data_IF_645711050321
#
_entry.id   IF_645711050321
#
_cell.length_a   1.000
_cell.length_b   1.000
_cell.length_c   1.000
_cell.angle_alpha   90.00
_cell.angle_beta   90.00
_cell.angle_gamma   90.00
#
_symmetry.space_group_name_H-M   'P 1'
#
loop_
_entity.id
_entity.type
_entity.pdbx_description
1 polymer ?
#
# COMPACT_ATOMS: atom_id res chain seq x y z
N UNK A 1 20.85 0.58 5.72
CA UNK A 1 21.47 -0.61 5.47
C UNK A 1 19.71 -1.50 5.07
N UNK A 2 20.18 -2.77 3.65
CA UNK A 2 19.21 -3.72 3.22
C UNK A 2 18.88 -4.66 3.75
N UNK A 3 17.59 -5.50 4.52
CA UNK A 3 17.77 -6.85 4.71
C UNK A 3 17.22 -7.48 3.40
N UNK A 4 17.90 -8.71 2.95
CA UNK A 4 17.35 -9.40 1.27
C UNK A 4 17.36 -11.21 2.25
N UNK A 5 16.51 -11.74 1.15
CA UNK A 5 17.16 -13.10 1.26
C UNK A 5 17.92 -13.66 0.10
N UNK A 6 18.69 -12.80 -0.70
CA UNK A 6 19.31 -13.32 -1.75
C UNK A 6 20.32 -11.84 -1.92
N UNK A 7 21.96 -12.16 -2.34
CA UNK A 7 22.71 -11.36 -2.83
C UNK A 7 21.90 -10.36 -3.32
N UNK A 8 21.97 -8.75 -3.65
CA UNK A 8 21.69 -7.71 -4.71
C UNK A 8 22.96 -7.18 -5.45
N UNK A 9 23.99 -7.77 -5.97
CA UNK A 9 24.76 -7.32 -6.89
C UNK A 9 24.73 -5.02 -7.06
N UNK A 10 22.95 -5.32 -7.58
CA UNK A 10 22.94 -4.15 -8.18
C UNK A 10 23.24 -2.74 -7.28
N UNK A 11 22.61 -3.02 -5.98
CA UNK A 11 23.00 -2.34 -5.06
C UNK A 11 24.37 -1.70 -4.31
N UNK A 12 25.44 -3.00 -5.01
CA UNK A 12 27.12 -2.64 -4.43
C UNK A 12 27.76 -0.97 -4.55
N UNK A 13 27.07 -0.45 -6.11
CA UNK A 13 27.44 0.71 -6.32
C UNK A 13 26.78 1.59 -5.64
N UNK A 14 25.77 1.68 -4.78
CA UNK A 14 24.90 2.63 -3.86
C UNK A 14 25.63 2.33 -2.24
N UNK A 15 25.72 3.20 -1.85
CA UNK A 15 26.04 3.71 -0.02
C UNK A 15 25.40 3.08 0.91
N UNK A 16 25.18 1.31 0.59
CA UNK A 16 23.81 1.07 1.35
C UNK A 16 24.67 -0.71 1.89
N UNK A 17 24.47 -0.77 2.72
CA UNK A 17 25.10 -2.49 2.96
C UNK A 17 24.06 -2.87 3.03
N UNK A 18 23.85 -4.47 2.08
CA UNK A 18 23.48 -5.35 1.93
C UNK A 18 23.52 -6.65 3.19
N UNK A 19 22.94 -6.71 3.44
CA UNK A 19 22.93 -8.25 4.57
C UNK A 19 22.16 -9.07 3.95
N UNK A 20 22.38 -10.78 3.44
CA UNK A 20 21.54 -11.64 3.68
C UNK A 20 21.21 -12.40 5.06
N UNK A 21 19.53 -12.67 5.15
CA UNK A 21 19.08 -12.85 6.02
C UNK A 21 18.25 -13.92 5.79
N UNK A 22 17.58 -15.06 6.28
CA UNK A 22 16.83 -15.75 6.66
C UNK A 22 15.50 -15.20 7.54
N UNK A 23 14.60 -15.16 7.11
CA UNK A 23 13.65 -14.11 8.11
C UNK A 23 12.68 -15.16 9.04
N UNK A 24 13.03 -16.75 8.56
CA UNK A 24 12.73 -17.84 9.66
C UNK A 24 14.05 -18.16 10.53
N UNK A 25 14.96 -17.43 10.79
CA UNK A 25 16.27 -17.90 11.50
C UNK A 25 15.81 -16.48 12.50
N UNK A 26 15.76 -16.85 13.82
CA UNK A 26 15.86 -15.71 14.87
C UNK A 26 17.48 -14.78 14.84
N UNK A 27 18.44 -16.03 15.06
CA UNK A 27 20.07 -15.66 14.93
C UNK A 27 20.40 -14.57 14.08
N UNK A 28 20.28 -14.94 12.40
CA UNK A 28 20.04 -14.08 11.78
C UNK A 28 20.05 -12.63 11.33
N UNK A 29 18.52 -12.75 11.94
CA UNK A 29 17.86 -11.72 12.50
C UNK A 29 18.57 -10.94 13.30
N UNK A 30 18.96 -11.35 14.60
CA UNK A 30 19.43 -10.93 15.80
C UNK A 30 21.03 -10.17 15.07
N UNK A 31 21.43 -11.05 14.60
CA UNK A 31 22.75 -10.48 14.11
C UNK A 31 22.40 -9.47 13.06
N UNK A 32 21.62 -9.07 11.97
CA UNK A 32 21.08 -8.17 11.40
C UNK A 32 20.99 -6.99 11.90
N UNK A 33 20.27 -6.94 12.93
CA UNK A 33 19.06 -5.99 13.77
C UNK A 33 20.56 -5.31 14.83
N UNK A 34 21.50 -5.37 15.42
CA UNK A 34 22.41 -5.45 15.97
C UNK A 34 22.69 -3.84 15.79
N UNK A 35 22.46 -2.58 16.61
CA UNK A 35 22.45 -1.55 16.38
C UNK A 35 21.89 -0.99 15.63
N UNK A 36 21.22 -1.89 15.26
CA UNK A 36 19.91 -0.67 13.98
C UNK A 36 18.79 -0.22 15.09
N UNK A 37 18.45 0.98 15.05
CA UNK A 37 17.54 2.25 16.04
C UNK A 37 16.19 2.06 15.10
N UNK A 38 15.93 2.31 13.73
CA UNK A 38 14.92 2.14 12.71
C UNK A 38 14.95 1.48 11.71
N UNK A 39 13.62 0.11 11.82
CA UNK A 39 13.27 -0.43 11.12
C UNK A 39 12.24 -0.52 9.96
N UNK A 40 12.05 -0.27 8.86
CA UNK A 40 11.42 -0.08 8.03
C UNK A 40 10.53 -1.51 6.94
N UNK A 41 9.79 -2.26 7.27
CA UNK A 41 9.33 -3.41 6.72
C UNK A 41 8.38 -3.21 5.42
N UNK A 42 9.05 -3.62 4.48
CA UNK A 42 7.86 -3.47 2.88
C UNK A 42 7.76 -4.73 2.49
N UNK A 43 7.67 -5.94 3.31
CA UNK A 43 6.78 -7.07 2.80
C UNK A 43 5.85 -7.43 3.97
N UNK A 44 4.89 -8.04 3.60
CA UNK A 44 3.74 -9.13 4.33
C UNK A 44 4.63 -10.42 4.61
N UNK A 45 3.47 -10.94 5.60
CA UNK A 45 3.74 -12.79 5.97
C UNK A 45 4.44 -13.03 7.19
N UNK A 46 4.35 -14.14 7.46
CA UNK A 46 4.97 -14.89 9.00
C UNK A 46 6.41 -13.72 8.89
N UNK A 47 7.03 -13.53 8.28
CA UNK A 47 8.45 -13.18 7.91
C UNK A 47 8.28 -12.08 8.45
N UNK A 48 7.41 -10.58 8.16
CA UNK A 48 7.33 -9.71 9.00
C UNK A 48 7.14 -9.92 10.43
N UNK A 49 6.18 -10.92 11.45
CA UNK A 49 6.23 -11.03 12.53
C UNK A 49 7.51 -11.79 13.42
N UNK A 50 8.03 -12.35 12.67
CA UNK A 50 9.39 -12.59 13.34
C UNK A 50 10.34 -11.40 13.22
N UNK A 51 10.63 -10.79 12.34
CA UNK A 51 11.01 -9.39 12.25
C UNK A 51 10.97 -8.20 13.27
N UNK A 52 9.40 -8.32 13.38
CA UNK A 52 9.09 -7.54 14.76
C UNK A 52 9.65 -8.14 15.87
N UNK A 53 9.45 -9.53 16.02
CA UNK A 53 9.81 -10.14 17.51
C UNK A 53 11.56 -9.88 17.33
N UNK A 54 12.28 -10.16 16.12
CA UNK A 54 13.83 -9.95 16.91
C UNK A 54 14.10 -8.60 16.43
N UNK A 55 13.34 -7.61 16.12
CA UNK A 55 13.92 -6.12 16.26
C UNK A 55 13.31 -5.50 17.74
N UNK A 56 12.30 -6.13 18.50
CA UNK A 56 12.24 -6.01 19.93
C UNK A 56 13.45 -6.35 20.76
N UNK A 57 13.86 -7.48 20.48
CA UNK A 57 14.94 -8.67 21.21
C UNK A 57 16.34 -7.77 21.09
N UNK A 58 16.72 -7.12 19.79
CA UNK A 58 17.20 -6.62 19.51
C UNK A 58 17.89 -4.97 19.81
N UNK A 59 16.89 -4.27 20.63
CA UNK A 59 17.02 -2.83 21.16
C UNK A 59 16.25 -1.88 20.21
N UNK A 60 15.64 -2.38 18.83
CA UNK A 60 15.15 -1.55 17.54
C UNK A 60 14.52 -0.54 18.69
N UNK A 61 14.22 0.53 18.50
CA UNK A 61 13.30 1.41 19.06
C UNK A 61 12.09 1.99 18.30
N UNK A 62 12.57 1.89 17.19
CA UNK A 62 11.46 2.46 16.31
C UNK A 62 11.09 1.48 15.01
N UNK A 63 9.63 0.86 14.68
CA UNK A 63 9.36 0.22 13.92
C UNK A 63 8.33 0.53 12.84
N UNK A 64 8.33 0.31 11.58
CA UNK A 64 7.29 0.44 10.35
C UNK A 64 7.05 -0.29 9.71
N UNK A 65 5.83 -0.54 10.17
CA UNK A 65 5.00 -2.28 9.45
C UNK A 65 4.80 -1.74 7.97
N UNK A 66 4.77 -3.04 7.27
CA UNK A 66 4.25 -3.20 5.67
C UNK A 66 2.42 -2.90 5.65
N UNK A 67 2.66 -1.44 5.85
CA UNK A 67 1.30 -1.47 6.51
C UNK A 67 0.72 -0.28 5.00
N UNK A 68 1.56 0.22 4.05
CA UNK A 68 1.62 1.32 3.04
C UNK A 68 0.20 1.03 2.32
N UNK A 69 -1.02 1.28 2.35
CA UNK A 69 -2.38 1.54 2.37
C UNK A 69 -3.21 2.50 2.59
N UNK A 70 -4.58 2.01 2.59
CA UNK A 70 -5.75 3.21 3.67
C UNK A 70 -5.40 3.55 4.64
N UNK A 71 -6.15 4.14 5.28
CA UNK A 71 -5.82 4.54 6.73
C UNK A 71 -6.32 3.12 7.80
N UNK A 72 -5.66 3.05 9.20
CA UNK A 72 -6.10 2.34 10.01
C UNK A 72 -7.36 2.30 10.39
N UNK A 73 -7.86 3.57 10.92
CA UNK A 73 -9.30 3.75 11.14
C UNK A 73 -10.39 3.06 10.11
N UNK A 74 -10.21 3.27 9.09
CA UNK A 74 -10.80 2.16 7.66
C UNK A 74 -11.00 0.83 7.53
N UNK A 75 -9.60 0.31 8.31
CA UNK A 75 -10.04 -1.08 8.34
C UNK A 75 -10.84 -1.85 8.96
N UNK A 76 -11.47 -2.57 8.47
CA UNK A 76 -12.55 -3.58 9.64
C UNK A 76 -11.67 -4.34 10.08
N UNK A 77 -12.01 -4.96 11.40
CA UNK A 77 -11.73 -6.15 12.70
C UNK A 77 -11.23 -7.46 11.77
N UNK A 78 -12.21 -8.11 10.68
CA UNK A 78 -12.35 -8.88 9.88
C UNK A 78 -11.77 -8.30 8.42
N UNK A 79 -10.66 -8.55 8.33
CA UNK A 79 -10.43 -7.79 7.28
C UNK A 79 -10.58 -8.99 6.02
N UNK A 80 -11.28 -8.77 4.83
CA UNK A 80 -11.08 -9.39 3.88
C UNK A 80 -10.31 -8.98 2.82
N UNK A 81 -9.88 -8.07 3.07
CA UNK A 81 -8.47 -7.71 1.52
C UNK A 81 -6.62 -8.12 2.72
N UNK A 82 -6.97 -8.71 3.77
CA UNK A 82 -5.79 -9.05 4.82
C UNK A 82 -6.46 -11.06 5.02
N UNK A 83 -7.03 -11.90 4.15
CA UNK A 83 -7.34 -13.40 4.02
C UNK A 83 -6.35 -14.05 4.93
N UNK A 84 -4.98 -13.54 5.37
CA UNK A 84 -4.19 -14.08 5.85
C UNK A 84 -4.40 -13.53 7.67
N UNK A 85 -4.68 -12.49 7.93
CA UNK A 85 -4.44 -11.46 8.90
C UNK A 85 -2.93 -11.25 9.16
N UNK A 86 -2.39 -11.24 8.02
CA UNK A 86 -0.59 -10.53 8.71
C UNK A 86 -1.15 -9.18 8.83
N UNK A 87 -1.27 -8.41 8.61
CA UNK A 87 -1.37 -7.23 9.35
C UNK A 87 -2.53 -6.68 10.15
N UNK A 88 -3.33 -7.27 10.45
CA UNK A 88 -3.55 -7.29 11.70
C UNK A 88 -2.60 -8.48 13.09
N UNK A 89 -2.07 -9.11 12.91
CA UNK A 89 -1.47 -9.63 13.81
C UNK A 89 -0.40 -9.10 13.83
N UNK A 90 0.59 -8.59 12.97
CA UNK A 90 1.81 -7.63 12.96
C UNK A 90 1.41 -6.51 13.65
N UNK A 91 0.16 -5.59 13.40
CA UNK A 91 -0.43 -4.71 14.16
C UNK A 91 -0.37 -5.28 15.98
N UNK A 92 -0.83 -6.25 16.26
CA UNK A 92 -1.71 -7.29 17.61
C UNK A 92 -0.11 -7.33 17.86
N UNK A 93 0.91 -7.62 17.08
CA UNK A 93 2.07 -8.22 18.14
C UNK A 93 3.13 -6.66 18.17
N UNK A 94 2.50 -5.52 17.26
CA UNK A 94 3.56 -4.79 17.33
C UNK A 94 2.75 -3.20 18.83
N UNK A 95 1.44 -3.78 19.08
CA UNK A 95 0.88 -3.30 20.43
C UNK A 95 1.36 -4.11 21.51
N UNK A 96 1.74 -5.10 21.66
CA UNK A 96 2.17 -5.92 22.89
C UNK A 96 3.57 -5.61 23.19
N UNK A 97 4.52 -5.76 22.00
CA UNK A 97 5.57 -5.06 22.12
C UNK A 97 5.71 -3.76 22.32
N UNK A 98 5.28 -2.86 22.39
CA UNK A 98 5.24 -1.68 22.63
C UNK A 98 4.76 -0.87 24.33
N UNK A 99 4.61 -2.43 24.72
CA UNK A 99 3.66 -2.12 26.05
C UNK A 99 4.37 -2.51 27.11
N UNK A 100 4.97 -3.57 26.48
CA UNK A 100 6.66 -4.64 27.11
C UNK A 100 8.03 -4.20 27.27
N UNK A 101 8.21 -3.02 25.92
CA UNK A 101 9.54 -2.50 25.51
C UNK A 101 9.43 -0.93 25.46
N UNK A 102 10.57 -0.81 24.88
CA UNK A 102 10.80 0.79 24.80
C UNK A 102 10.31 1.24 23.25
N UNK A 103 9.67 0.22 22.30
CA UNK A 103 9.79 0.25 20.69
C UNK A 103 8.46 0.89 20.54
N UNK A 104 8.35 2.18 19.64
CA UNK A 104 7.56 2.51 19.15
C UNK A 104 7.24 1.94 17.90
N UNK A 105 6.18 2.48 16.99
CA UNK A 105 5.89 2.05 15.92
C UNK A 105 4.71 2.97 15.16
N UNK A 106 5.06 3.33 14.05
CA UNK A 106 4.38 4.48 12.96
C UNK A 106 3.80 3.73 11.78
N UNK A 107 2.47 3.62 11.08
CA UNK A 107 2.58 3.27 10.25
C UNK A 107 2.08 4.26 9.18
N UNK A 108 2.36 4.43 7.71
CA UNK A 108 2.51 5.11 6.59
C UNK A 108 1.67 4.86 5.76
N UNK A 109 0.14 5.77 5.62
CA UNK A 109 -0.94 5.51 5.11
C UNK A 109 -0.96 6.45 3.62
N UNK A 110 -0.87 6.05 2.86
CA UNK A 110 -0.40 6.29 1.17
C UNK A 110 -1.60 6.45 0.25
N UNK A 111 -2.67 5.75 0.59
CA UNK A 111 -3.86 5.16 -0.03
C UNK A 111 -3.43 4.48 -1.26
N UNK A 112 -3.96 4.58 -2.75
CA UNK A 112 -3.67 3.64 -3.81
C UNK A 112 -2.08 4.21 -4.43
N UNK A 113 -1.35 2.96 -4.54
CA UNK A 113 -0.02 3.56 -5.56
C UNK A 113 -0.53 3.16 -7.00
N UNK A 114 0.09 4.83 -7.59
CA UNK A 114 -0.65 4.91 -8.94
C UNK A 114 -0.13 3.44 -9.87
N UNK A 115 1.31 3.11 -9.37
CA UNK A 115 1.93 2.09 -10.70
C UNK A 115 1.00 0.95 -10.47
N UNK A 116 -0.52 1.25 -9.49
CA UNK A 116 -1.44 -0.33 -9.99
C UNK A 116 -2.48 0.30 -11.71
N UNK A 117 -1.96 0.75 -12.26
CA UNK A 117 -2.03 1.53 -13.27
C UNK A 117 -1.43 1.32 -14.35
N UNK A 118 -0.57 0.96 -14.23
CA UNK A 118 0.60 0.59 -15.11
C UNK A 118 0.22 -0.58 -16.20
N UNK A 119 0.81 -0.46 -17.52
CA UNK A 119 0.46 -2.11 -18.36
C UNK A 119 0.68 -3.08 -18.14
N UNK A 120 1.61 -3.00 -17.60
CA UNK A 120 2.46 -4.48 -16.46
C UNK A 120 2.48 -4.84 -15.33
N UNK A 121 1.19 -3.53 -14.52
CA UNK A 121 0.74 -3.72 -13.29
C UNK A 121 1.82 -3.39 -12.53
N UNK A 122 1.42 -3.67 -11.11
CA UNK A 122 1.71 -3.02 -10.04
C UNK A 122 2.95 -4.58 -9.56
N UNK A 123 2.94 -5.72 -10.28
CA UNK A 123 4.07 -6.03 -9.93
C UNK A 123 5.22 -6.64 -10.85
N UNK A 124 5.12 -5.63 -12.01
CA UNK A 124 6.78 -5.06 -12.85
C UNK A 124 7.23 -4.27 -12.13
N UNK A 125 7.23 -3.94 -10.31
CA UNK A 125 7.54 -3.23 -9.50
C UNK A 125 8.00 -4.21 -8.08
N UNK A 126 7.98 -5.68 -8.70
CA UNK A 126 7.85 -6.41 -7.70
C UNK A 126 6.91 -6.38 -6.30
N UNK A 127 5.62 -5.49 -6.62
CA UNK A 127 5.28 -4.90 -5.81
C UNK A 127 3.92 -6.06 -5.51
N UNK A 128 3.22 -6.34 -4.51
CA UNK A 128 2.12 -7.26 -4.47
C UNK A 128 1.91 -8.43 -4.65
N UNK A 129 3.55 -9.37 -4.99
CA UNK A 129 3.02 -10.65 -4.99
C UNK A 129 3.19 -11.28 -4.22
N UNK A 130 1.75 -12.37 -4.44
CA UNK A 130 1.26 -13.52 -3.21
C UNK A 130 -0.09 -12.68 -2.70
N UNK A 131 -0.14 -11.32 -3.30
CA UNK A 131 -1.36 -10.91 -3.23
C UNK A 131 -2.16 -10.81 -4.67
N UNK A 132 -3.68 -10.26 -4.53
CA UNK A 132 -4.26 -9.95 -5.80
C UNK A 132 -4.00 -8.71 -5.89
N UNK A 133 -2.94 -7.70 -5.88
CA UNK A 133 -2.76 -6.59 -6.26
C UNK A 133 -1.47 -6.54 -7.84
N UNK A 134 -0.89 -7.48 -7.75
CA UNK A 134 -0.28 -7.31 -8.60
C UNK A 134 -0.35 -7.22 -10.16
N UNK A 135 -1.39 -7.78 -10.51
CA UNK A 135 -2.14 -7.95 -11.73
C UNK A 135 -2.07 -6.49 -12.47
N UNK A 136 -2.41 -6.62 -13.77
CA UNK A 136 -3.05 -5.25 -14.78
C UNK A 136 -4.43 -5.77 -14.59
N UNK A 137 -5.06 -4.49 -14.52
CA UNK A 137 -6.37 -4.46 -14.14
C UNK A 137 -7.25 -4.93 -12.82
N UNK A 138 -6.23 -4.83 -11.94
CA UNK A 138 -6.50 -5.71 -10.83
C UNK A 138 -7.28 -4.31 -9.66
N UNK A 139 -7.01 -3.29 -10.40
CA UNK A 139 -7.99 -2.26 -9.68
C UNK A 139 -8.81 -0.65 -10.93
N UNK A 140 -10.17 -1.32 -10.07
CA UNK A 140 -10.91 0.06 -11.19
C UNK A 140 -10.89 0.13 -12.79
N UNK A 141 -9.80 -0.21 -13.57
CA UNK A 141 -9.37 0.01 -14.80
C UNK A 141 -8.44 -0.92 -15.15
N UNK A 142 -8.34 -1.31 -16.19
CA UNK A 142 -7.15 -1.92 -17.33
C UNK A 142 -6.80 -0.79 -18.48
N UNK A 143 -5.38 -0.50 -18.21
CA UNK A 143 -5.47 0.80 -19.30
C UNK A 143 -4.91 -0.09 -20.86
N UNK A 144 -4.49 -1.37 -20.57
CA UNK A 144 -4.09 -2.70 -22.00
C UNK A 144 -5.42 -2.80 -22.74
N UNK A 145 -7.01 -2.81 -21.91
CA UNK A 145 -8.15 -3.24 -22.50
C UNK A 145 -9.15 -2.22 -22.62
N UNK A 146 -8.83 -1.22 -22.32
CA UNK A 146 -9.59 0.41 -21.47
C UNK A 146 -10.89 -0.22 -21.61
N UNK A 147 -10.80 -0.65 -20.31
CA UNK A 147 -12.17 -1.51 -19.39
C UNK A 147 -12.11 -1.01 -18.39
N UNK A 148 -13.40 -0.35 -17.97
CA UNK A 148 -13.14 0.14 -16.56
C UNK A 148 -14.54 -0.44 -15.73
N UNK A 149 -14.55 -0.29 -14.38
CA UNK A 149 -15.43 -1.16 -13.63
C UNK A 149 -15.71 -0.12 -12.33
N UNK A 150 -17.13 0.85 -12.08
CA UNK A 150 -16.82 1.72 -11.06
C UNK A 150 -17.51 1.72 -10.45
N UNK A 151 -18.04 2.12 -9.05
CA UNK A 151 -19.09 2.46 -8.16
C UNK A 151 -19.03 4.23 -8.14
N UNK A 152 -19.97 4.93 -8.73
CA UNK A 152 -19.82 6.75 -8.37
C UNK A 152 -20.46 7.13 -6.86
N UNK A 153 -21.47 6.42 -6.41
CA UNK A 153 -21.89 6.62 -5.54
C UNK A 153 -21.77 5.54 -4.31
N UNK A 154 -21.12 5.81 -3.44
CA UNK A 154 -21.80 4.99 -1.94
C UNK A 154 -23.18 4.85 -1.31
N UNK A 155 -23.49 3.98 -0.70
CA UNK A 155 -24.70 3.80 -0.54
C UNK A 155 -25.48 4.78 0.48
N UNK A 156 -24.45 5.74 0.76
CA UNK A 156 -25.28 7.19 1.08
C UNK A 156 -25.12 8.46 0.26
N UNK A 157 -25.09 8.14 -0.51
CA UNK A 157 -25.20 9.12 -2.27
C UNK A 157 -24.15 9.92 -2.37
N UNK A 158 -22.88 9.79 -1.58
CA UNK A 158 -21.79 10.61 -1.86
C UNK A 158 -21.01 9.89 -2.66
N UNK A 159 -20.27 11.16 -3.74
CA UNK A 159 -19.09 10.83 -4.61
C UNK A 159 -18.23 9.36 -3.77
N UNK A 160 -17.64 8.59 -4.35
CA UNK A 160 -16.96 7.93 -4.43
C UNK A 160 -15.29 8.48 -4.66
N UNK A 161 -14.62 8.43 -3.59
CA UNK A 161 -13.12 9.03 -3.62
C UNK A 161 -11.89 8.27 -3.35
N UNK A 162 -10.48 8.79 -3.78
CA UNK A 162 -9.59 7.99 -3.02
C UNK A 162 -8.28 8.33 -3.01
N UNK A 163 -7.55 8.58 -2.25
CA UNK A 163 -6.47 8.94 -2.40
C UNK A 163 -5.53 8.46 -3.08
N UNK A 164 -4.23 8.97 -4.03
CA UNK A 164 -3.36 8.35 -4.43
C UNK A 164 -2.03 8.86 -4.41
N UNK A 165 -0.87 8.04 -4.46
CA UNK A 165 0.74 8.38 -4.18
C UNK A 165 1.51 7.53 -5.18
N UNK A 166 1.88 8.04 -5.87
CA UNK A 166 3.43 7.35 -6.71
C UNK A 166 4.17 6.56 -5.28
N UNK A 167 4.52 5.32 -5.96
CA UNK A 167 5.68 4.43 -4.72
C UNK A 167 6.69 5.43 -4.78
N UNK A 168 7.39 6.14 -5.93
CA UNK A 168 8.54 7.00 -5.45
C UNK A 168 8.23 8.45 -4.45
N UNK A 169 6.54 8.70 -4.49
CA UNK A 169 6.72 9.94 -3.53
C UNK A 169 6.68 9.39 -2.74
N UNK A 170 6.28 7.91 -1.87
CA UNK A 170 5.87 7.45 -0.99
C UNK A 170 7.14 7.30 -0.49
N UNK A 171 8.22 7.10 -0.78
CA UNK A 171 9.23 6.70 -0.68
C UNK A 171 10.21 7.83 -0.06
N UNK A 172 10.01 9.07 -0.85
CA UNK A 172 10.31 10.82 -0.58
C UNK A 172 9.27 11.27 0.68
N UNK A 173 8.49 10.65 0.85
CA UNK A 173 8.03 10.91 2.21
C UNK A 173 8.40 10.34 3.65
N UNK A 174 8.64 9.13 3.15
CA UNK A 174 9.04 8.14 4.57
C UNK A 174 10.46 8.63 4.53
N UNK A 175 11.17 9.08 3.77
CA UNK A 175 12.63 9.86 3.75
C UNK A 175 12.91 11.10 4.72
N UNK A 176 11.79 11.72 4.31
CA UNK A 176 11.71 12.68 4.64
C UNK A 176 11.06 13.03 6.13
N UNK A 177 10.40 11.68 6.57
CA UNK A 177 9.88 11.82 7.77
C UNK A 177 10.81 11.42 8.95
N UNK A 178 11.61 10.46 8.16
CA UNK A 178 13.04 10.39 8.91
C UNK A 178 13.94 11.51 9.37
N UNK A 179 14.15 12.14 8.41
CA UNK A 179 14.78 13.33 8.92
C UNK A 179 14.16 14.88 9.73
N UNK A 180 12.63 13.99 10.03
CA UNK A 180 12.09 14.82 11.18
C UNK A 180 12.62 14.45 12.26
N UNK A 181 13.13 13.00 12.72
CA UNK A 181 13.12 12.49 13.72
C UNK A 181 11.85 11.30 14.06
N UNK A 182 12.44 10.07 14.51
CA UNK A 182 10.95 8.94 14.67
C UNK A 182 10.79 9.44 16.29
N UNK A 183 11.47 9.92 16.90
CA UNK A 183 11.32 10.10 18.26
C UNK A 183 9.57 10.43 18.89
N UNK A 184 9.37 11.46 17.77
CA UNK A 184 7.71 12.22 18.04
C UNK A 184 6.70 11.66 16.99
N UNK A 185 7.24 10.59 16.16
CA UNK A 185 5.86 10.45 14.92
C UNK A 185 4.59 9.64 15.79
N UNK A 186 3.78 9.89 14.91
CA UNK A 186 2.69 9.46 15.97
C UNK A 186 2.21 8.10 15.60
N UNK A 187 0.68 7.77 15.56
CA UNK A 187 0.59 6.26 15.14
C UNK A 187 0.35 6.01 13.52
N UNK A 188 -0.20 7.18 12.97
CA UNK A 188 -0.04 7.01 11.59
C UNK A 188 0.51 8.38 11.22
N UNK A 189 0.89 8.44 10.17
CA UNK A 189 1.05 9.31 8.85
C UNK A 189 0.43 9.16 7.92
N UNK A 190 -0.27 9.98 7.27
CA UNK A 190 -1.37 10.45 6.30
C UNK A 190 -0.69 10.88 5.54
N UNK A 191 -0.40 10.31 4.25
CA UNK A 191 0.09 10.80 2.82
C UNK A 191 -0.47 10.95 2.04
N UNK A 192 -0.33 12.01 0.63
CA UNK A 192 -1.02 11.31 -0.88
C UNK A 192 -0.43 12.87 -1.72
N UNK A 193 -0.64 11.97 -3.09
CA UNK A 193 0.05 13.19 -4.28
C UNK A 193 -1.37 13.97 -4.90
N UNK A 194 -2.78 12.76 -4.74
CA UNK A 194 -3.72 13.43 -5.27
C UNK A 194 -5.21 12.71 -4.44
N UNK A 195 -5.95 13.25 -4.48
CA UNK A 195 -7.49 12.56 -3.97
C UNK A 195 -8.64 12.96 -5.33
N UNK A 196 -8.40 11.81 -6.15
CA UNK A 196 -9.88 11.92 -7.25
C UNK A 196 -10.87 11.09 -6.67
N UNK A 197 -12.32 11.05 -7.64
CA UNK A 197 -13.37 10.20 -7.56
C UNK A 197 -13.10 9.19 -8.76
N UNK A 198 -13.46 8.24 -8.88
CA UNK A 198 -13.49 6.81 -9.54
C UNK A 198 -13.52 7.28 -10.67
N UNK A 199 -14.38 8.11 -11.21
CA UNK A 199 -15.05 8.60 -12.82
C UNK A 199 -13.74 9.93 -13.21
N UNK A 200 -12.74 10.33 -12.03
CA UNK A 200 -12.15 11.40 -12.76
C UNK A 200 -11.08 10.78 -13.30
N UNK A 201 -10.74 9.66 -12.17
CA UNK A 201 -9.27 8.20 -12.71
C UNK A 201 -9.76 8.16 -14.04
N UNK A 202 -10.87 7.75 -14.67
CA UNK A 202 -11.34 6.63 -15.70
C UNK A 202 -11.10 7.62 -16.73
N UNK A 203 -11.48 8.76 -16.77
CA UNK A 203 -11.74 10.40 -17.31
C UNK A 203 -9.69 10.59 -17.49
N UNK A 204 -9.11 10.85 -16.56
CA UNK A 204 -7.90 11.41 -16.97
C UNK A 204 -6.96 10.07 -17.77
N UNK A 205 -7.36 9.10 -17.58
CA UNK A 205 -6.69 7.40 -18.21
C UNK A 205 -6.95 7.94 -19.53
N UNK A 206 -8.14 7.75 -19.94
CA UNK A 206 -8.95 8.28 -21.72
C UNK A 206 -8.57 9.34 -22.39
N UNK A 207 -8.31 10.56 -21.36
CA UNK A 207 -7.57 11.51 -21.79
C UNK A 207 -6.06 11.22 -22.49
N UNK A 208 -5.21 10.74 -21.51
CA UNK A 208 -4.01 10.61 -21.90
C UNK A 208 -3.83 9.10 -22.81
N UNK A 209 -4.64 8.45 -22.97
CA UNK A 209 -4.37 7.23 -23.83
C UNK A 209 -5.18 7.92 -25.32
N UNK A 210 -5.94 9.07 -25.26
CA UNK A 210 -6.54 9.26 -26.31
C UNK A 210 -7.58 7.64 -26.47
N UNK A 211 -8.34 7.58 -26.05
CA UNK A 211 -8.67 6.29 -25.95
C UNK A 211 -10.59 6.03 -25.17
N UNK A 212 -11.57 5.66 -25.52
CA UNK A 212 -12.29 5.46 -24.51
C UNK A 212 -12.50 4.19 -24.22
N UNK A 213 -12.85 4.26 -22.75
CA UNK A 213 -12.84 2.93 -21.74
C UNK A 213 -13.93 2.58 -21.78
N UNK A 214 -14.28 1.31 -21.94
CA UNK A 214 -15.45 0.77 -21.93
C UNK A 214 -15.88 0.44 -20.52
N UNK A 215 -16.83 1.19 -19.60
CA UNK A 215 -17.59 1.59 -18.68
C UNK A 215 -18.51 1.00 -18.02
N UNK A 216 -18.23 -0.40 -17.05
CA UNK A 216 -19.16 -0.64 -16.70
C UNK A 216 -19.49 0.23 -15.03
N UNK A 217 -20.61 0.85 -14.85
CA UNK A 217 -21.50 1.33 -13.64
C UNK A 217 -22.14 0.48 -12.95
N UNK A 218 -22.28 0.62 -11.20
CA UNK A 218 -22.73 -0.35 -10.66
C UNK A 218 -22.71 0.69 -9.20
N UNK A 219 -24.03 -0.13 -9.13
CA UNK A 219 -24.33 0.50 -7.36
C UNK A 219 -23.55 -0.14 -6.46
N UNK A 220 -23.69 0.83 -5.10
CA UNK A 220 -22.48 -0.24 -4.13
C UNK A 220 -23.64 -1.40 -3.70
N UNK A 221 -24.82 -1.14 -3.88
CA UNK A 221 -25.62 -2.70 -3.74
C UNK A 221 -25.23 -3.90 -4.40
N UNK A 222 -24.61 -3.46 -5.50
CA UNK A 222 -24.89 -4.68 -6.80
C UNK A 222 -23.10 -5.46 -6.09
N UNK A 223 -22.51 -5.18 -5.69
CA UNK A 223 -21.23 -5.38 -5.38
C UNK A 223 -21.14 -6.70 -4.69
N UNK A 224 -22.23 -6.82 -3.71
CA UNK A 224 -22.39 -8.32 -3.17
C UNK A 224 -22.84 -9.33 -3.95
N UNK A 225 -23.69 -9.09 -4.93
CA UNK A 225 -24.28 -10.00 -5.96
C UNK A 225 -23.53 -10.49 -6.65
N UNK A 226 -22.66 -9.56 -7.58
CA UNK A 226 -21.38 -9.51 -7.92
C UNK A 226 -20.14 -10.68 -7.49
N UNK A 227 -19.82 -10.44 -6.58
CA UNK A 227 -18.88 -11.17 -5.95
C UNK A 227 -19.53 -12.49 -5.76
N UNK A 228 -20.73 -12.35 -4.91
CA UNK A 228 -21.47 -13.72 -5.26
C UNK A 228 -21.69 -14.66 -6.69
N UNK A 229 -21.74 -14.18 -7.49
CA UNK A 229 -21.61 -14.71 -9.03
C UNK A 229 -20.44 -15.31 -9.59
N UNK A 230 -19.41 -14.40 -9.20
CA UNK A 230 -18.09 -14.42 -9.28
C UNK A 230 -17.61 -15.68 -8.90
N UNK A 231 -17.68 -15.68 -7.34
CA UNK A 231 -17.09 -16.75 -6.44
C UNK A 231 -17.84 -18.24 -7.00
N UNK A 232 -19.32 -18.44 -7.45
CA UNK A 232 -19.95 -19.60 -7.58
C UNK A 232 -19.75 -19.67 -9.13
N UNK A 233 -19.34 -18.94 -10.20
CA UNK A 233 -17.66 -19.90 -11.25
C UNK A 233 -16.44 -19.67 -10.92
N UNK A 234 -15.92 -19.74 -10.06
CA UNK A 234 -14.55 -20.24 -9.60
C UNK A 234 -13.63 -18.73 -10.13
N UNK A 235 -14.09 -17.37 -10.52
CA UNK A 235 -13.22 -16.72 -10.65
C UNK A 235 -12.89 -15.51 -9.69
N UNK A 236 -12.09 -16.14 -8.62
CA UNK A 236 -11.30 -15.97 -7.59
C UNK A 236 -10.77 -14.34 -7.59
N UNK A 237 -10.10 -14.34 -8.91
CA UNK A 237 -9.52 -12.95 -9.22
C UNK A 237 -10.80 -11.97 -9.06
N UNK A 238 -11.87 -12.09 -9.84
CA UNK A 238 -12.76 -10.79 -9.57
C UNK A 238 -13.40 -11.11 -8.65
N UNK A 239 -13.96 -12.34 -7.77
CA UNK A 239 -14.06 -12.00 -6.65
C UNK A 239 -13.33 -10.43 -5.76
N UNK A 240 -11.83 -10.90 -5.83
CA UNK A 240 -10.90 -10.26 -5.12
C UNK A 240 -10.70 -8.50 -5.56
N UNK A 241 -11.32 -8.45 -6.54
CA UNK A 241 -11.17 -7.43 -6.93
C UNK A 241 -12.50 -6.47 -6.74
N UNK A 242 -14.01 -7.03 -6.42
CA UNK A 242 -14.72 -6.51 -5.81
C UNK A 242 -14.65 -6.42 -4.61
N UNK A 243 -14.22 -6.96 -4.17
CA UNK A 243 -13.70 -6.93 -2.05
C UNK A 243 -12.93 -5.74 -2.14
N UNK A 244 -11.34 -5.11 -3.26
CA UNK A 244 -11.54 -4.23 -3.38
C UNK A 244 -12.67 -2.79 -3.93
N UNK A 245 -12.98 -3.12 -4.61
CA UNK A 245 -13.96 -2.24 -4.84
C UNK A 245 -15.21 -1.75 -3.74
N UNK A 246 -15.47 -2.81 -2.60
CA UNK A 246 -16.29 -2.87 -1.64
C UNK A 246 -15.69 -1.51 -0.98
N UNK A 247 -14.66 -2.25 -0.59
CA UNK A 247 -13.69 -1.40 0.07
C UNK A 247 -13.43 0.25 -0.07
N UNK A 248 -12.84 0.71 -1.37
CA UNK A 248 -13.14 1.53 -1.78
C UNK A 248 -14.49 2.60 -2.14
N UNK A 249 -14.97 1.67 -1.64
CA UNK A 249 -16.64 1.96 -1.51
C UNK A 249 -17.04 2.82 -0.46
N UNK A 250 -16.68 2.07 1.06
CA UNK A 250 -16.67 2.26 2.22
C UNK A 250 -15.66 3.33 2.47
N UNK A 251 -14.77 3.86 1.78
CA UNK A 251 -13.76 4.84 1.95
C UNK A 251 -12.74 4.38 2.30
N UNK A 252 -12.29 3.31 2.50
CA UNK A 252 -11.13 2.71 3.02
C UNK A 252 -9.78 3.80 2.70
N UNK A 253 -9.67 3.92 1.55
CA UNK A 253 -8.77 5.00 0.66
C UNK A 253 -8.82 6.58 1.17
N UNK A 254 -9.99 6.90 1.22
CA UNK A 254 -10.60 8.23 1.48
C UNK A 254 -10.91 8.92 2.58
N UNK A 255 -9.08 9.46 2.87
CA UNK A 255 -8.42 10.77 3.94
C UNK A 255 -8.44 12.10 3.36
N UNK A 256 -9.49 13.24 3.99
CA UNK A 256 -9.87 14.14 3.57
C UNK A 256 -8.59 15.29 3.98
N UNK A 257 -8.07 14.93 5.06
CA UNK A 257 -6.97 15.82 5.54
C UNK A 257 -5.65 14.42 5.39
N UNK A 258 -4.46 15.38 5.37
CA UNK A 258 -2.80 14.58 5.60
C UNK A 258 -1.90 15.09 6.87
N UNK A 259 -1.52 14.26 7.21
CA UNK A 259 -0.60 14.74 8.57
C UNK A 259 0.78 14.89 8.07
N UNK A 260 1.32 14.18 7.47
CA UNK A 260 2.65 14.33 6.56
C UNK A 260 2.92 15.27 5.48
N UNK A 261 2.06 15.37 4.65
CA UNK A 261 2.08 16.43 3.42
C UNK A 261 2.60 17.82 3.85
N UNK A 262 1.70 18.54 5.36
CA UNK A 262 2.41 19.79 5.76
C UNK A 262 3.38 20.01 6.85
N UNK A 263 3.94 18.69 6.66
CA UNK A 263 4.77 18.76 8.00
C UNK A 263 6.28 18.53 7.53
N UNK A 264 6.55 18.14 5.61
CA UNK A 264 7.68 18.11 4.84
C UNK A 264 7.89 19.01 4.35
N UNK A 265 8.80 19.15 3.40
CA UNK A 265 9.22 19.84 1.74
C UNK A 265 9.43 18.84 0.84
N UNK A 266 8.26 18.02 0.71
CA UNK A 266 8.06 16.87 -0.26
C UNK A 266 6.86 17.40 -1.26
N UNK A 267 6.85 17.79 -2.67
CA UNK A 267 5.83 17.96 -3.35
C UNK A 267 5.77 16.99 -4.10
N UNK A 268 4.49 16.06 -4.01
CA UNK A 268 4.33 14.78 -4.41
C UNK A 268 3.60 14.78 -6.09
N UNK A 269 3.62 14.14 -7.01
CA UNK A 269 3.28 13.98 -8.23
C UNK A 269 1.37 14.13 -7.69
N UNK A 270 0.70 14.88 -8.79
CA UNK A 270 -0.32 14.58 -9.13
C UNK A 270 -0.91 13.26 -10.21
N UNK A 271 -1.99 12.75 -9.92
CA UNK A 271 -2.28 11.62 -10.49
C UNK A 271 -2.05 11.94 -12.46
N UNK A 272 -2.77 13.12 -12.96
CA UNK A 272 -2.22 13.81 -13.98
C UNK A 272 -0.65 13.83 -14.71
N UNK A 273 -0.17 14.56 -13.55
CA UNK A 273 1.93 14.47 -13.69
C UNK A 273 2.12 12.91 -14.20
N UNK A 274 1.89 11.96 -13.09
CA UNK A 274 2.24 10.91 -13.17
C UNK A 274 1.51 10.56 -14.13
N UNK A 275 0.37 10.26 -14.90
CA UNK A 275 0.08 9.26 -16.13
C UNK A 275 1.01 10.44 -17.20
N UNK A 276 1.32 11.38 -17.78
CA UNK A 276 2.22 12.43 -18.51
C UNK A 276 3.10 11.65 -18.50
N UNK A 277 4.16 11.16 -17.94
CA UNK A 277 5.10 11.06 -17.30
C UNK A 277 5.48 9.37 -17.80
N UNK A 278 4.69 8.23 -17.60
CA UNK A 278 4.59 7.34 -17.86
C UNK A 278 4.09 6.92 -19.07
N UNK A 279 3.13 7.68 -19.47
CA UNK A 279 2.40 7.16 -21.27
C UNK A 279 2.49 8.42 -22.55
N UNK A 280 3.00 9.41 -22.28
CA UNK A 280 3.18 10.64 -23.32
C UNK A 280 4.57 10.52 -23.42
N UNK A 281 5.79 9.32 -23.22
CA UNK A 281 7.06 9.01 -23.92
C UNK A 281 7.26 8.71 -25.45
#
# INVERSE_FOLDING_TARGET
MSLTTQSRPEYATLDVQVMVVDYNDENSLAYALHGVNLVICTFSGGEQINLITAAVQSGVQFFVPSEFEGSLEKRPENDQLDPYSYSSQARQHLRRCARSSQMKWTVFSCGIFMERFLPRGLGSLAIGYGSNLANVGSYILDMNTYTAECVEKNSRGHTVRVCMTSVYDVARFIVAAIDLGPANWPREFTMRGDRLSLRDIVGQCSRTLNAAFSLSQWQASDIAGLMSGFYQQGDYAKVAFYRQLQATVEGRYDFGHTSLNGLVNVQPRSFRQWLSDQFTG
#
